data_IF_711184237676
#
_entry.id   IF_711184237676
#
_cell.length_a   1.000
_cell.length_b   1.000
_cell.length_c   1.000
_cell.angle_alpha   90.00
_cell.angle_beta   90.00
_cell.angle_gamma   90.00
#
_symmetry.space_group_name_H-M   'P 1'
#
loop_
_entity.id
_entity.type
_entity.pdbx_description
1 polymer ?
#
# COMPACT_ATOMS: atom_id res chain seq x y z
N UNK A 1 -14.51 16.21 -11.70
CA UNK A 1 -13.72 15.17 -11.44
C UNK A 1 -13.22 14.54 -12.86
N UNK A 2 -11.87 14.74 -13.17
CA UNK A 2 -11.49 14.76 -14.49
C UNK A 2 -11.18 13.16 -14.30
N UNK A 3 -11.87 12.53 -15.40
CA UNK A 3 -11.01 11.15 -15.63
C UNK A 3 -9.98 11.02 -17.03
N UNK A 4 -9.15 9.62 -16.71
CA UNK A 4 -8.43 10.08 -18.13
C UNK A 4 -8.64 8.88 -18.67
N UNK A 5 -7.90 8.52 -19.54
CA UNK A 5 -8.05 7.70 -20.69
C UNK A 5 -6.89 6.66 -20.71
N UNK A 6 -7.08 5.46 -21.36
CA UNK A 6 -5.96 4.08 -20.93
C UNK A 6 -4.98 4.80 -21.55
N UNK A 7 -4.88 5.55 -23.04
CA UNK A 7 -4.07 6.47 -24.08
C UNK A 7 -3.03 7.33 -22.62
N UNK A 8 -3.90 8.21 -21.95
CA UNK A 8 -3.43 9.11 -20.72
C UNK A 8 -2.89 8.27 -20.15
N UNK A 9 -2.98 7.55 -19.19
CA UNK A 9 -2.69 6.77 -18.52
C UNK A 9 -0.98 6.43 -18.66
N UNK A 10 -1.14 5.22 -20.25
CA UNK A 10 -0.12 5.08 -20.39
C UNK A 10 1.13 6.52 -20.73
N UNK A 11 0.68 7.34 -21.18
CA UNK A 11 1.65 8.85 -21.14
C UNK A 11 2.15 8.78 -20.10
N UNK A 12 1.14 9.39 -18.63
CA UNK A 12 1.64 9.40 -17.48
C UNK A 12 2.64 8.16 -16.84
N UNK A 13 2.37 6.82 -17.03
CA UNK A 13 3.22 5.90 -16.67
C UNK A 13 4.90 6.35 -17.33
N UNK A 14 4.95 6.48 -18.36
CA UNK A 14 6.13 7.03 -18.98
C UNK A 14 6.74 8.69 -18.63
N UNK A 15 5.93 9.42 -17.98
CA UNK A 15 5.73 10.22 -17.50
C UNK A 15 6.92 10.42 -16.03
N UNK A 16 6.57 9.38 -15.19
CA UNK A 16 6.72 9.25 -14.20
C UNK A 16 5.63 9.97 -12.82
N UNK A 17 4.58 10.31 -13.22
CA UNK A 17 3.42 10.73 -12.95
C UNK A 17 3.23 9.42 -11.94
N UNK A 18 2.34 9.83 -9.97
CA UNK A 18 2.21 8.94 -9.43
C UNK A 18 0.83 8.47 -9.41
N UNK A 19 0.91 7.24 -9.40
CA UNK A 19 -0.60 6.74 -8.85
C UNK A 19 -0.73 5.79 -7.88
N UNK A 20 -2.01 6.29 -6.97
CA UNK A 20 -2.48 6.03 -6.30
C UNK A 20 -3.64 5.41 -6.19
N UNK A 21 -3.83 3.60 -5.94
CA UNK A 21 -4.67 3.10 -5.74
C UNK A 21 -5.26 2.98 -4.18
N UNK A 22 -6.71 3.60 -4.00
CA UNK A 22 -7.60 3.39 -2.64
C UNK A 22 -8.53 2.33 -3.01
N UNK A 23 -8.07 1.21 -3.95
CA UNK A 23 -9.25 -0.16 -3.61
C UNK A 23 -8.60 -1.09 -2.51
N UNK A 24 -9.16 -1.74 -1.81
CA UNK A 24 -8.99 -2.61 -1.04
C UNK A 24 -7.61 -3.24 -1.45
N UNK A 25 -7.11 -3.73 0.05
CA UNK A 25 -5.53 -4.70 -0.20
C UNK A 25 -5.61 -5.49 -0.82
N UNK A 26 -6.41 -6.32 -0.47
CA UNK A 26 -6.76 -7.59 -1.31
C UNK A 26 -6.56 -7.62 -2.97
N UNK A 27 -7.28 -6.43 -3.41
CA UNK A 27 -7.55 -6.24 -4.93
C UNK A 27 -6.66 -5.79 -5.64
N UNK A 28 -5.68 -4.79 -5.11
CA UNK A 28 -4.43 -4.11 -5.01
C UNK A 28 -3.72 -5.18 -5.18
N UNK A 29 -3.17 -6.07 -4.02
CA UNK A 29 -2.70 -7.03 -4.13
C UNK A 29 -2.71 -7.86 -5.55
N UNK A 30 -3.72 -8.62 -5.80
CA UNK A 30 -4.21 -9.36 -6.63
C UNK A 30 -3.64 -8.90 -8.22
N UNK A 31 -4.26 -7.84 -8.41
CA UNK A 31 -4.08 -7.10 -9.72
C UNK A 31 -3.72 -5.66 -9.53
N UNK A 32 -2.98 -5.06 -10.03
CA UNK A 32 -2.42 -3.00 -10.00
C UNK A 32 -2.22 -3.03 -11.48
N UNK A 33 -2.30 -1.00 -11.33
CA UNK A 33 -1.14 -0.92 -12.51
C UNK A 33 0.20 -0.70 -11.84
N UNK A 34 1.18 -1.31 -12.79
CA UNK A 34 2.55 -1.13 -12.05
C UNK A 34 3.09 0.22 -12.04
N UNK A 35 3.94 0.00 -10.36
CA UNK A 35 4.44 1.59 -10.15
C UNK A 35 3.10 2.36 -9.56
N UNK A 36 1.94 1.88 -9.26
CA UNK A 36 0.90 2.11 -8.65
C UNK A 36 1.13 1.51 -7.26
N UNK A 37 0.61 2.57 -6.40
CA UNK A 37 1.31 2.57 -4.78
C UNK A 37 -0.16 2.57 -4.17
N UNK A 38 0.17 1.48 -3.16
CA UNK A 38 -1.56 1.24 -2.31
C UNK A 38 -1.80 2.33 -1.05
N UNK A 39 -2.89 2.68 -1.07
CA UNK A 39 -3.50 3.50 0.00
C UNK A 39 -5.04 3.17 0.07
N UNK A 40 -5.14 1.76 0.60
CA UNK A 40 -6.59 1.61 0.62
C UNK A 40 -7.31 2.92 1.72
N UNK A 41 -8.69 3.37 1.10
CA UNK A 41 -9.64 4.26 1.72
C UNK A 41 -10.21 3.36 2.86
N UNK A 42 -9.85 2.45 2.92
CA UNK A 42 -10.52 1.73 4.24
C UNK A 42 -9.79 1.76 5.19
N UNK A 43 -8.71 2.01 4.95
CA UNK A 43 -7.43 2.62 6.27
C UNK A 43 -7.19 3.99 6.59
N UNK A 44 -6.03 4.32 7.53
CA UNK A 44 -5.43 5.45 7.23
C UNK A 44 -4.84 5.92 6.12
N UNK A 45 -5.96 5.99 5.35
CA UNK A 45 -6.14 6.89 4.04
C UNK A 45 -5.41 8.18 3.40
N UNK A 46 -5.22 9.41 4.09
CA UNK A 46 -4.93 10.16 4.06
C UNK A 46 -3.53 10.46 4.82
N UNK A 47 -3.26 9.75 5.79
CA UNK A 47 -2.13 9.32 6.93
C UNK A 47 -1.22 8.95 5.15
N UNK A 48 -1.38 7.70 4.98
CA UNK A 48 -0.67 6.63 3.90
C UNK A 48 0.03 7.61 2.58
N UNK A 49 -1.82 8.41 1.99
CA UNK A 49 -1.12 9.30 0.90
C UNK A 49 -0.17 10.39 1.41
N UNK A 50 -0.06 11.22 2.28
CA UNK A 50 0.50 12.37 2.86
C UNK A 50 2.07 11.43 2.78
N UNK A 51 2.13 10.55 3.46
CA UNK A 51 3.27 10.10 2.97
C UNK A 51 4.28 9.41 2.33
N UNK A 52 3.44 9.31 1.42
CA UNK A 52 3.94 8.96 0.13
C UNK A 52 3.51 9.83 -1.08
N UNK A 53 3.30 10.40 -0.74
CA UNK A 53 3.05 11.33 -2.72
C UNK A 53 3.01 12.84 -2.19
N UNK A 54 4.00 13.59 -2.65
CA UNK A 54 3.76 15.23 -2.92
C UNK A 54 2.45 15.64 -2.87
N UNK A 55 1.92 15.96 -2.30
CA UNK A 55 0.37 17.06 -2.34
C UNK A 55 0.41 18.27 -3.43
N UNK A 56 1.80 18.52 -3.93
CA UNK A 56 1.64 19.81 -5.17
C UNK A 56 1.98 19.07 -6.47
N UNK A 57 1.85 17.97 -6.48
CA UNK A 57 2.10 16.79 -7.58
C UNK A 57 0.94 16.23 -8.06
N UNK A 58 1.26 16.25 -9.55
CA UNK A 58 -0.21 15.62 -10.45
C UNK A 58 -0.07 14.35 -9.80
N UNK A 59 -1.54 14.08 -9.28
CA UNK A 59 -1.26 12.74 -8.72
C UNK A 59 -2.80 11.85 -9.47
N UNK A 60 -2.89 10.39 -10.08
CA UNK A 60 -3.76 9.79 -10.36
C UNK A 60 -3.85 8.51 -9.50
N UNK A 61 -5.57 8.91 -9.38
CA UNK A 61 -6.14 8.20 -8.25
C UNK A 61 -6.98 6.79 -8.51
N UNK A 62 -6.99 5.55 -8.60
CA UNK A 62 -7.90 4.50 -8.82
C UNK A 62 -8.56 4.44 -7.76
N UNK A 63 -9.79 3.89 -7.38
CA UNK A 63 -10.48 3.60 -6.78
C UNK A 63 -11.76 2.73 -7.06
N UNK A 64 -12.03 2.21 -5.95
CA UNK A 64 -13.59 1.08 -6.12
C UNK A 64 -14.39 1.73 -6.89
N UNK A 65 -15.83 1.30 -7.95
CA UNK A 65 -16.59 2.00 -8.44
C UNK A 65 -17.55 2.33 -7.36
N UNK A 66 -18.01 3.74 -7.90
CA UNK A 66 -18.92 4.44 -6.84
C UNK A 66 -18.03 4.75 -5.90
N UNK A 67 -17.00 5.06 -5.32
CA UNK A 67 -15.76 5.51 -4.19
C UNK A 67 -15.20 6.73 -4.24
N UNK A 68 -14.56 7.03 -5.86
CA UNK A 68 -14.38 7.73 -6.77
C UNK A 68 -14.16 8.93 -6.07
N UNK A 69 -15.79 9.82 -5.89
CA UNK A 69 -16.26 10.81 -5.27
C UNK A 69 -15.79 11.54 -4.00
N UNK A 70 -15.56 10.00 -2.90
CA UNK A 70 -14.96 9.73 -1.75
C UNK A 70 -14.01 9.95 -1.69
N UNK A 71 -13.24 9.22 -2.56
CA UNK A 71 -11.27 9.25 -2.45
C UNK A 71 -10.87 10.41 -2.91
N UNK A 72 -11.67 11.10 -4.05
CA UNK A 72 -10.48 12.02 -4.23
C UNK A 72 -11.15 13.77 -3.07
N UNK A 73 -12.17 13.33 -2.64
CA UNK A 73 -12.89 14.86 -1.52
C UNK A 73 -11.58 14.73 -0.91
N UNK A 74 -11.45 13.34 0.14
CA UNK A 74 -11.01 13.55 1.22
C UNK A 74 -9.54 13.94 0.83
N UNK A 75 -8.88 13.37 -0.36
CA UNK A 75 -7.12 14.02 -0.85
C UNK A 75 -7.42 15.29 -0.86
N UNK A 76 -8.73 16.34 -1.26
CA UNK A 76 -8.81 17.52 -1.90
C UNK A 76 -8.52 18.41 -0.34
N UNK A 77 -9.65 17.62 0.65
CA UNK A 77 -9.88 18.32 2.09
C UNK A 77 -8.15 17.89 2.86
N UNK A 78 -7.08 17.56 2.31
CA UNK A 78 -5.95 17.15 3.22
C UNK A 78 -5.01 17.80 1.97
N UNK A 79 -5.69 18.63 1.04
CA UNK A 79 -4.85 19.18 0.15
C UNK A 79 -3.91 19.18 -0.95
N UNK A 80 -3.89 17.70 -1.54
CA UNK A 80 -3.86 17.62 -2.78
C UNK A 80 -4.49 18.36 -3.90
N UNK A 81 -3.92 18.60 -4.83
CA UNK A 81 -4.40 20.29 -5.69
C UNK A 81 -4.67 19.69 -7.04
N UNK A 82 -3.73 18.64 -7.55
CA UNK A 82 -4.07 17.91 -8.97
C UNK A 82 -4.35 16.67 -9.35
N UNK A 83 -5.41 16.10 -8.98
CA UNK A 83 -6.29 15.09 -8.67
C UNK A 83 -6.76 14.81 -10.45
N UNK A 84 -6.35 13.43 -10.48
CA UNK A 84 -7.20 13.14 -12.05
C UNK A 84 -7.90 11.35 -11.15
N UNK A 85 -8.64 11.25 -12.33
CA UNK A 85 -9.35 9.93 -11.86
C UNK A 85 -9.20 8.27 -13.21
N UNK A 86 -9.02 7.35 -12.74
CA UNK A 86 -8.33 6.45 -13.73
C UNK A 86 -9.17 5.05 -13.12
N UNK A 87 -9.90 4.88 -13.83
CA UNK A 87 -11.06 3.50 -13.75
C UNK A 87 -10.05 1.92 -13.94
N UNK A 88 -10.09 1.44 -13.08
CA UNK A 88 -9.14 0.53 -13.07
C UNK A 88 -9.64 -1.28 -14.13
N UNK A 89 -10.86 -1.00 -14.15
CA UNK A 89 -11.30 -2.05 -15.35
C UNK A 89 -11.01 -1.73 -16.31
N UNK A 90 -10.99 -0.44 -17.22
CA UNK A 90 -10.43 -0.05 -18.68
C UNK A 90 -9.22 -0.46 -18.67
N UNK A 91 -8.28 -0.90 -17.64
CA UNK A 91 -7.08 -1.34 -17.55
C UNK A 91 -6.44 -2.65 -17.80
N UNK A 92 -7.13 -3.27 -17.00
CA UNK A 92 -7.90 -4.91 -17.06
C UNK A 92 -7.60 -5.27 -18.37
N UNK A 93 -8.89 -4.35 -19.03
CA UNK A 93 -9.14 -4.91 -20.51
C UNK A 93 -8.04 -4.96 -21.35
N UNK A 94 -6.69 -4.09 -21.35
CA UNK A 94 -5.75 -2.98 -22.29
C UNK A 94 -4.49 -3.12 -21.50
N UNK A 95 -3.93 -3.40 -20.24
CA UNK A 95 -2.93 -3.38 -19.96
C UNK A 95 -2.46 -4.54 -19.72
N UNK A 96 -0.92 -4.75 -18.79
CA UNK A 96 -0.41 -5.34 -18.09
C UNK A 96 -0.52 -5.05 -16.20
N UNK A 97 -0.57 -6.27 -15.47
CA UNK A 97 -0.89 -6.02 -14.48
C UNK A 97 0.00 -6.08 -13.35
N UNK A 98 0.21 -6.13 -12.29
CA UNK A 98 1.58 -6.89 -11.31
C UNK A 98 0.67 -6.99 -9.99
N UNK A 99 1.14 -7.90 -9.15
CA UNK A 99 0.72 -8.61 -8.01
C UNK A 99 1.62 -8.10 -6.89
N UNK A 100 1.37 -8.54 -5.89
CA UNK A 100 1.87 -8.72 -4.69
C UNK A 100 1.53 -9.71 -3.76
N UNK A 101 2.52 -10.30 -3.69
CA UNK A 101 2.56 -11.88 -2.77
C UNK A 101 2.24 -11.43 -1.50
N UNK A 102 1.26 -12.04 -1.01
CA UNK A 102 0.82 -12.03 0.11
C UNK A 102 0.45 -13.35 1.29
N UNK A 103 0.98 -13.21 2.42
CA UNK A 103 0.49 -14.60 2.79
C UNK A 103 -0.51 -14.27 4.01
N UNK A 104 -0.91 -16.01 4.48
CA UNK A 104 -2.04 -16.17 5.29
C UNK A 104 -1.56 -15.89 6.84
N UNK A 105 -2.15 -14.66 7.49
CA UNK A 105 -1.76 -15.03 9.24
C UNK A 105 -1.41 -16.04 10.07
N UNK A 106 -2.32 -17.16 9.35
CA UNK A 106 -1.63 -18.23 10.23
C UNK A 106 -0.50 -19.09 9.88
N UNK A 107 0.16 -18.80 8.79
CA UNK A 107 2.03 -18.95 8.58
C UNK A 107 2.49 -18.35 8.99
N UNK A 108 2.23 -17.10 10.08
CA UNK A 108 3.11 -16.20 9.90
C UNK A 108 4.18 -16.10 11.05
N UNK A 109 4.06 -17.65 11.62
CA UNK A 109 5.54 -18.02 12.34
C UNK A 109 6.26 -18.51 11.27
N UNK A 110 6.36 -18.71 10.01
CA UNK A 110 7.14 -19.31 8.85
C UNK A 110 7.88 -18.03 8.90
N UNK A 111 7.73 -16.88 9.11
CA UNK A 111 8.35 -16.06 8.25
C UNK A 111 9.44 -14.87 9.23
N UNK A 112 9.09 -15.40 10.73
CA UNK A 112 9.85 -14.66 11.85
C UNK A 112 10.67 -13.74 11.55
N UNK A 113 12.04 -14.38 10.69
CA UNK A 113 12.78 -14.12 10.42
C UNK A 113 13.49 -12.73 9.41
N UNK A 114 12.23 -12.74 8.90
CA UNK A 114 12.24 -12.01 7.65
C UNK A 114 11.05 -10.56 8.15
N UNK A 115 10.31 -11.16 8.91
CA UNK A 115 9.11 -9.80 9.64
C UNK A 115 9.41 -8.62 9.99
N UNK A 116 8.74 -7.57 9.25
CA UNK A 116 9.03 -6.23 9.77
C UNK A 116 7.61 -5.44 9.95
N UNK A 117 7.44 -4.61 11.18
CA UNK A 117 6.18 -4.31 11.43
C UNK A 117 6.26 -2.82 10.89
N UNK A 118 5.65 -2.19 10.06
CA UNK A 118 5.63 -0.94 9.19
C UNK A 118 4.57 -0.39 10.20
N UNK A 119 4.28 -0.80 11.33
CA UNK A 119 3.14 0.81 12.23
C UNK A 119 3.87 1.53 12.78
N UNK A 120 3.43 2.31 13.11
CA UNK A 120 3.77 3.52 13.94
C UNK A 120 4.59 3.41 15.32
N UNK A 121 5.60 4.12 15.60
CA UNK A 121 6.07 3.97 16.40
C UNK A 121 5.14 3.75 17.88
N UNK A 122 4.12 4.79 18.00
CA UNK A 122 3.43 4.39 19.09
C UNK A 122 2.54 2.79 18.99
N UNK A 123 2.25 2.37 18.07
CA UNK A 123 0.97 2.01 17.97
C UNK A 123 2.10 0.05 17.86
N UNK A 124 3.40 0.27 17.67
CA UNK A 124 4.47 -0.93 17.94
C UNK A 124 4.80 -1.24 19.66
N UNK A 125 4.85 -0.10 19.98
CA UNK A 125 5.20 0.11 21.56
C UNK A 125 3.96 -0.31 22.37
N UNK A 126 2.57 -0.60 21.70
CA UNK A 126 1.77 -1.05 22.51
C UNK A 126 1.95 -2.40 22.34
N UNK A 127 2.05 -2.68 20.77
CA UNK A 127 1.42 -4.06 20.88
C UNK A 127 2.02 -4.74 19.21
N UNK A 128 3.26 -5.82 19.40
CA UNK A 128 3.98 -5.95 18.31
C UNK A 128 4.60 -7.64 18.56
N UNK A 129 4.79 -8.29 17.37
CA UNK A 129 5.44 -9.57 17.59
C UNK A 129 6.69 -9.87 17.88
N UNK A 130 7.18 -10.19 19.26
CA UNK A 130 8.29 -10.34 19.99
C UNK A 130 9.13 -10.55 18.66
N UNK A 131 10.39 -10.27 19.00
CA UNK A 131 11.77 -10.27 18.55
C UNK A 131 11.73 -9.84 16.72
N UNK A 132 10.31 -8.97 16.29
CA UNK A 132 10.41 -8.70 14.66
C UNK A 132 10.71 -6.91 15.17
N UNK A 133 11.60 -6.20 14.34
CA UNK A 133 11.97 -5.03 14.61
C UNK A 133 11.06 -3.96 13.94
N UNK A 134 10.73 -2.70 14.48
CA UNK A 134 9.77 -1.44 13.92
C UNK A 134 11.03 -1.25 12.66
N UNK A 135 10.02 -0.80 11.38
CA UNK A 135 10.65 0.32 10.49
C UNK A 135 8.76 0.65 9.92
N UNK A 136 8.70 1.52 10.41
CA UNK A 136 7.56 2.55 10.30
C UNK A 136 7.59 3.16 8.90
N UNK A 137 6.04 3.30 8.20
CA UNK A 137 6.00 3.34 7.05
C UNK A 137 7.04 4.67 6.56
N UNK A 138 6.97 5.91 7.45
CA UNK A 138 7.34 7.23 7.31
C UNK A 138 8.98 7.11 6.73
N UNK A 139 9.41 6.15 7.68
CA UNK A 139 11.14 6.04 8.14
C UNK A 139 11.28 5.14 6.54
N UNK A 140 10.74 4.25 6.13
CA UNK A 140 10.85 3.34 4.87
C UNK A 140 10.50 4.19 3.50
N UNK A 141 9.57 5.05 3.84
CA UNK A 141 9.44 6.31 2.57
C UNK A 141 10.92 6.87 2.58
N UNK A 142 11.85 7.75 3.85
CA UNK A 142 12.87 8.27 4.04
C UNK A 142 13.80 7.34 3.46
N UNK A 143 14.46 6.27 4.04
CA UNK A 143 15.39 5.48 3.73
C UNK A 143 15.03 4.24 3.66
N UNK A 144 14.21 3.37 2.22
CA UNK A 144 14.19 2.74 1.67
C UNK A 144 14.78 1.20 2.05
N UNK A 145 16.54 1.87 2.33
CA UNK A 145 17.40 0.85 2.85
C UNK A 145 17.02 -0.17 3.97
N UNK A 146 16.23 0.24 4.81
CA UNK A 146 16.01 -0.34 5.80
C UNK A 146 14.96 -1.87 5.61
N UNK A 147 14.47 -1.74 4.61
CA UNK A 147 13.65 -3.20 3.92
C UNK A 147 14.64 -3.44 2.79
N UNK A 148 14.81 -5.39 3.02
CA UNK A 148 15.62 -5.80 2.09
C UNK A 148 14.70 -6.89 1.11
N UNK A 149 15.08 -7.05 0.25
CA UNK A 149 14.51 -8.34 -0.52
C UNK A 149 14.18 -9.56 -0.16
N UNK A 150 12.89 -9.47 -0.33
CA UNK A 150 11.83 -10.71 0.21
C UNK A 150 11.55 -11.15 2.06
N UNK A 151 11.77 -9.91 2.56
CA UNK A 151 10.94 -9.41 3.67
C UNK A 151 9.46 -9.52 4.11
N UNK A 152 8.77 -9.89 5.02
CA UNK A 152 7.58 -9.71 4.93
C UNK A 152 6.89 -8.54 6.16
N UNK A 153 6.66 -7.78 5.43
CA UNK A 153 6.12 -7.03 6.24
C UNK A 153 4.36 -6.67 6.55
N UNK A 154 4.23 -6.23 7.95
CA UNK A 154 2.97 -5.89 8.90
C UNK A 154 2.89 -4.94 8.88
N UNK A 155 1.40 -4.60 8.93
CA UNK A 155 1.11 -3.88 10.39
C UNK A 155 -0.74 -3.89 11.21
N UNK A 156 -1.10 -3.30 11.82
CA UNK A 156 -2.12 -3.68 12.77
C UNK A 156 -3.03 -4.34 11.75
N UNK A 157 -3.38 -3.87 10.52
CA UNK A 157 -4.54 -4.23 9.90
C UNK A 157 -4.35 -4.75 7.97
N UNK A 158 -2.95 -4.81 8.09
CA UNK A 158 -2.71 -4.71 6.64
C UNK A 158 -2.65 -3.73 5.49
N UNK A 159 -3.12 -2.42 6.00
CA UNK A 159 -3.09 -1.37 5.13
C UNK A 159 -1.84 -0.62 4.75
N UNK A 160 -1.13 -0.40 5.96
CA UNK A 160 0.38 0.52 6.31
C UNK A 160 1.77 -0.73 4.95
N UNK A 161 1.22 -2.19 5.78
CA UNK A 161 2.22 -2.70 5.10
C UNK A 161 2.08 -3.24 3.37
N UNK A 162 0.62 -3.27 2.92
CA UNK A 162 0.22 -3.40 1.46
C UNK A 162 1.11 -1.71 0.72
N UNK A 163 0.68 -0.64 1.76
CA UNK A 163 1.40 0.23 1.06
C UNK A 163 2.84 0.39 1.59
N UNK A 164 3.61 0.19 2.28
CA UNK A 164 5.15 0.29 2.16
C UNK A 164 5.61 -1.10 1.51
N UNK A 165 4.98 -2.11 0.88
CA UNK A 165 4.95 -3.58 0.47
C UNK A 165 4.97 -2.40 -1.57
N UNK A 166 4.31 -1.91 -1.91
CA UNK A 166 3.90 -1.21 -3.16
C UNK A 166 5.14 -0.61 -3.45
N UNK A 167 5.10 0.24 -2.78
CA UNK A 167 6.20 1.18 -2.25
C UNK A 167 7.62 0.50 -2.73
N UNK A 168 7.94 -0.15 -2.28
CA UNK A 168 8.98 -0.95 -2.54
C UNK A 168 9.25 -1.44 -4.27
N UNK A 169 8.16 -1.90 -4.18
CA UNK A 169 8.32 -2.42 -5.44
C UNK A 169 8.37 -1.52 -6.64
N UNK A 170 7.95 -0.30 -6.33
CA UNK A 170 8.55 0.83 -6.84
C UNK A 170 10.20 1.50 -7.21
N UNK A 171 11.01 0.72 -5.83
CA UNK A 171 11.91 0.12 -6.16
C UNK A 171 12.90 -0.47 -6.91
N UNK A 172 11.83 -1.29 -6.97
CA UNK A 172 12.64 -2.40 -7.54
C UNK A 172 12.80 -3.71 -6.71
N UNK A 173 12.55 -3.81 -4.89
CA UNK A 173 12.21 -4.37 -3.94
C UNK A 173 11.35 -5.16 -3.79
N UNK A 174 11.62 -6.54 -4.06
CA UNK A 174 9.84 -7.74 -4.14
C UNK A 174 10.37 -8.01 -2.36
N UNK A 175 8.74 -7.64 -1.97
CA UNK A 175 8.75 -7.83 -0.62
C UNK A 175 6.88 -8.12 -0.98
N UNK A 176 6.97 -8.64 0.94
CA UNK A 176 5.51 -9.64 0.84
C UNK A 176 5.00 -8.98 1.96
N UNK A 177 3.78 -9.55 2.38
CA UNK A 177 2.82 -8.50 3.35
C UNK A 177 2.30 -9.83 4.43
N UNK A 178 1.45 -9.20 5.35
CA UNK A 178 0.61 -10.66 5.94
C UNK A 178 -0.53 -10.12 6.18
N UNK A 179 -1.35 -10.85 5.83
CA UNK A 179 -2.89 -10.73 5.10
C UNK A 179 -4.03 -10.19 6.62
N UNK A 180 -4.24 -9.22 6.60
CA UNK A 180 -5.01 -8.46 8.01
C UNK A 180 -4.24 -8.30 8.89
N UNK A 181 -2.93 -8.20 8.61
CA UNK A 181 -1.40 -7.71 9.72
C UNK A 181 -1.83 -8.62 11.11
N UNK A 182 -1.06 -7.43 12.12
CA UNK A 182 -1.43 -8.58 13.79
C UNK A 182 -2.45 -8.85 13.89
N UNK A 183 -3.77 -7.78 13.45
CA UNK A 183 -5.06 -8.44 14.16
C UNK A 183 -5.51 -9.87 13.77
N UNK A 184 -5.30 -10.02 12.74
CA UNK A 184 -5.43 -11.45 12.14
C UNK A 184 -4.22 -12.35 12.82
N UNK A 185 -3.41 -11.80 13.11
CA UNK A 185 -2.50 -13.01 13.31
C UNK A 185 -3.11 -13.37 15.16
N UNK A 186 -3.18 -12.45 15.44
CA UNK A 186 -3.88 -12.57 17.04
C UNK A 186 -4.65 -13.67 16.86
N UNK A 187 -5.57 -13.99 16.19
CA UNK A 187 -6.88 -15.06 15.99
C UNK A 187 -6.24 -16.10 15.16
N UNK A 188 -5.46 -16.17 14.07
CA UNK A 188 -5.23 -17.09 13.46
C UNK A 188 -4.02 -17.94 13.44
N UNK A 189 -3.02 -17.32 14.40
CA UNK A 189 -1.48 -17.88 14.88
C UNK A 189 -1.43 -17.81 16.30
N UNK A 190 -2.18 -19.03 16.70
CA UNK A 190 -1.88 -18.63 17.89
C UNK A 190 -0.34 -18.94 19.23
N UNK A 191 0.13 -19.71 18.23
CA UNK A 191 1.66 -20.11 18.90
C UNK A 191 2.43 -18.70 18.58
N UNK A 192 1.79 -17.88 18.36
CA UNK A 192 3.06 -16.67 18.13
C UNK A 192 3.17 -15.68 19.59
N UNK A 193 4.64 -15.27 19.32
CA UNK A 193 4.65 -14.50 20.99
C UNK A 193 4.29 -13.28 20.32
N UNK A 194 3.68 -11.92 20.98
CA UNK A 194 3.52 -10.82 21.50
C UNK A 194 4.47 -10.61 22.46
#
# INVERSE_FOLDING_TARGET
>A
MQSISVGELKASLKSGISILDCRPTNDFAFSHVLNSISASINGSYEYMATCLFDKKKPLIVIAESGRESEAILRLDIDGFTDICFFDFEKWKASGHTSSIVRFSAKNATEHLKKMKDVSNAEDWEVLHVKGVSSAPLLDIVTDPGIISEGDVLYCAYGHKSMAAASFMATKGVNVSDIMGGLSAMLVDAPDLKI
#
